data_IF_643505308457
#
_entry.id   IF_643505308457
#
_cell.length_a   1.000
_cell.length_b   1.000
_cell.length_c   1.000
_cell.angle_alpha   90.00
_cell.angle_beta   90.00
_cell.angle_gamma   90.00
#
_symmetry.space_group_name_H-M   'P 1'
#
loop_
_entity.id
_entity.type
_entity.pdbx_description
1 polymer ?
#
# COMPACT_ATOMS: atom_id res chain seq x y z
N UNK A 1 33.25 -37.75 25.22
CA UNK A 1 34.94 -38.00 25.78
C UNK A 1 35.45 -37.42 24.35
N UNK A 2 36.27 -36.23 24.51
CA UNK A 2 37.27 -35.75 23.12
C UNK A 2 36.92 -36.46 21.38
N UNK A 3 36.99 -34.80 20.78
CA UNK A 3 37.04 -35.39 18.87
C UNK A 3 38.14 -35.76 18.95
N UNK A 4 38.61 -36.58 17.94
CA UNK A 4 40.12 -36.77 17.16
C UNK A 4 40.32 -35.70 16.08
N UNK A 5 41.99 -34.93 16.16
CA UNK A 5 42.80 -34.35 15.34
C UNK A 5 42.89 -35.04 14.41
N UNK A 6 42.90 -35.07 13.14
CA UNK A 6 43.35 -35.16 12.62
C UNK A 6 44.23 -34.07 11.82
N UNK A 7 45.72 -34.01 12.25
CA UNK A 7 46.24 -33.18 10.79
C UNK A 7 46.59 -33.70 9.57
N UNK A 8 46.30 -32.93 8.91
CA UNK A 8 47.29 -33.48 7.44
C UNK A 8 47.47 -32.04 7.02
N UNK A 9 49.26 -32.02 7.18
CA UNK A 9 50.32 -30.95 6.24
C UNK A 9 50.80 -31.79 4.94
N UNK A 10 50.28 -31.53 3.85
CA UNK A 10 51.25 -31.16 2.88
C UNK A 10 50.93 -30.89 1.49
N UNK A 11 52.33 -30.00 1.36
CA UNK A 11 52.62 -30.13 0.05
C UNK A 11 52.24 -28.74 -1.07
N UNK A 12 52.99 -27.38 -0.66
CA UNK A 12 52.96 -26.27 -1.56
C UNK A 12 53.42 -26.79 -3.22
N UNK A 13 52.89 -26.55 -3.92
CA UNK A 13 53.06 -26.35 -5.41
C UNK A 13 52.98 -25.03 -5.58
N UNK A 14 53.78 -24.65 -6.37
CA UNK A 14 54.04 -23.20 -7.28
C UNK A 14 53.08 -23.28 -8.23
N UNK A 15 51.88 -22.92 -8.99
CA UNK A 15 51.35 -22.40 -10.04
C UNK A 15 51.36 -21.33 -10.14
N UNK A 16 52.85 -20.79 -11.37
CA UNK A 16 53.01 -19.71 -12.02
C UNK A 16 51.80 -19.00 -12.46
N UNK A 17 51.41 -17.62 -12.42
CA UNK A 17 51.71 -16.66 -13.36
C UNK A 17 49.94 -16.92 -14.06
N UNK A 18 48.67 -16.29 -13.90
CA UNK A 18 48.21 -15.57 -14.68
C UNK A 18 47.37 -14.32 -13.83
N UNK A 19 48.43 -13.01 -13.96
CA UNK A 19 47.50 -11.89 -13.80
C UNK A 19 46.22 -11.77 -14.66
N UNK A 20 45.11 -12.44 -14.89
CA UNK A 20 44.15 -11.53 -15.53
C UNK A 20 43.68 -10.44 -15.07
N UNK A 21 44.01 -9.30 -15.25
CA UNK A 21 43.61 -7.93 -14.75
C UNK A 21 41.89 -7.91 -15.40
N UNK A 22 41.14 -8.15 -14.28
CA UNK A 22 39.57 -7.88 -14.78
C UNK A 22 39.87 -6.70 -14.73
N UNK A 23 39.65 -6.05 -16.11
CA UNK A 23 39.06 -4.41 -16.43
C UNK A 23 37.44 -4.88 -15.82
N UNK A 24 36.61 -3.72 -16.07
CA UNK A 24 35.19 -3.83 -15.63
C UNK A 24 34.80 -4.62 -16.94
N UNK A 25 34.41 -5.96 -16.24
CA UNK A 25 33.32 -6.35 -17.67
C UNK A 25 32.11 -5.26 -17.57
N UNK A 26 31.91 -4.85 -18.89
CA UNK A 26 30.81 -4.08 -19.02
C UNK A 26 30.06 -5.28 -19.36
N UNK A 27 28.70 -5.43 -18.42
CA UNK A 27 27.44 -6.11 -18.18
C UNK A 27 26.97 -5.85 -19.71
N UNK A 28 26.35 -6.76 -20.37
CA UNK A 28 25.62 -6.10 -21.36
C UNK A 28 24.13 -5.61 -20.81
N UNK A 29 23.83 -4.56 -21.61
CA UNK A 29 22.82 -3.87 -21.35
C UNK A 29 21.75 -4.37 -21.06
N UNK A 30 21.36 -5.96 -21.91
CA UNK A 30 20.12 -6.49 -21.67
C UNK A 30 20.06 -7.25 -20.12
N UNK A 31 21.01 -7.83 -19.52
CA UNK A 31 21.14 -8.00 -17.87
C UNK A 31 20.57 -6.95 -17.02
N UNK A 32 21.50 -6.42 -17.53
CA UNK A 32 20.68 -4.77 -16.29
C UNK A 32 19.21 -4.56 -16.71
N UNK A 33 18.80 -5.02 -18.39
CA UNK A 33 17.09 -4.73 -18.50
C UNK A 33 16.55 -5.35 -17.58
N UNK A 34 16.90 -6.55 -17.58
CA UNK A 34 16.24 -8.19 -16.87
C UNK A 34 16.22 -7.66 -15.61
N UNK A 35 17.20 -7.33 -15.11
CA UNK A 35 17.27 -7.74 -13.30
C UNK A 35 16.12 -6.03 -13.22
N UNK A 36 16.23 -4.92 -13.78
CA UNK A 36 15.06 -3.76 -13.46
C UNK A 36 13.81 -4.05 -13.62
N UNK A 37 13.58 -5.30 -14.45
CA UNK A 37 12.29 -5.52 -15.19
C UNK A 37 11.76 -6.86 -13.86
N UNK A 38 12.42 -7.36 -13.52
CA UNK A 38 12.38 -7.82 -12.70
C UNK A 38 11.92 -8.25 -11.44
N UNK A 39 12.67 -6.83 -10.43
CA UNK A 39 12.69 -6.06 -9.44
C UNK A 39 11.25 -5.11 -9.40
N UNK A 40 10.97 -4.51 -10.53
CA UNK A 40 9.88 -3.76 -10.71
C UNK A 40 8.51 -4.88 -10.76
N UNK A 41 9.14 -5.92 -11.44
CA UNK A 41 7.70 -7.23 -11.07
C UNK A 41 7.26 -7.74 -9.97
N UNK A 42 8.70 -8.03 -9.08
CA UNK A 42 8.71 -8.37 -7.27
C UNK A 42 7.05 -7.80 -6.81
N UNK A 43 6.62 -9.11 -5.89
CA UNK A 43 5.15 -8.36 -5.24
C UNK A 43 5.92 -7.17 -4.09
N UNK A 44 5.13 -6.41 -4.24
CA UNK A 44 4.88 -5.49 -2.88
C UNK A 44 5.03 -6.41 -1.22
N UNK A 45 6.03 -6.07 -0.31
CA UNK A 45 5.58 -7.14 0.77
C UNK A 45 4.68 -5.78 1.69
N UNK A 46 3.65 -6.34 2.13
CA UNK A 46 2.39 -5.67 3.19
C UNK A 46 2.43 -6.43 4.07
N UNK A 47 2.73 -5.57 5.48
CA UNK A 47 2.54 -5.93 6.66
C UNK A 47 1.29 -5.05 6.94
N UNK A 48 0.16 -5.76 7.48
CA UNK A 48 -1.02 -6.02 7.69
C UNK A 48 -1.66 -6.44 9.24
N UNK A 49 -2.40 -5.84 9.79
CA UNK A 49 -2.44 -5.59 11.38
C UNK A 49 -4.23 -5.68 11.54
N UNK A 50 -4.73 -6.65 12.28
CA UNK A 50 -6.30 -6.66 12.10
C UNK A 50 -6.46 -6.00 13.56
N UNK A 51 -6.61 -4.67 13.55
CA UNK A 51 -7.25 -4.04 14.92
C UNK A 51 -8.15 -4.53 15.97
N UNK A 52 -9.18 -5.61 15.33
CA UNK A 52 -10.41 -6.08 15.80
C UNK A 52 -9.53 -7.73 16.64
N UNK A 53 -9.09 -8.48 15.52
CA UNK A 53 -8.62 -9.82 15.87
C UNK A 53 -7.28 -9.94 16.56
N UNK A 54 -6.36 -8.68 16.64
CA UNK A 54 -5.16 -8.47 16.96
C UNK A 54 -4.10 -9.59 16.43
N UNK A 55 -4.30 -9.75 15.10
CA UNK A 55 -3.58 -11.15 14.22
C UNK A 55 -2.76 -10.43 13.76
N UNK A 56 -1.71 -10.56 13.11
CA UNK A 56 -0.74 -9.57 12.20
C UNK A 56 -0.59 -10.79 10.81
N UNK A 57 -0.41 -10.66 9.29
CA UNK A 57 0.06 -11.02 9.01
C UNK A 57 1.31 -10.03 7.71
N UNK A 58 1.76 -10.85 6.63
CA UNK A 58 3.06 -10.44 5.88
C UNK A 58 2.71 -10.92 4.33
N UNK A 59 2.49 -10.38 3.85
CA UNK A 59 1.98 -11.10 2.38
C UNK A 59 2.72 -10.01 1.28
N UNK A 60 2.71 -11.01 0.36
CA UNK A 60 3.38 -10.18 -1.05
C UNK A 60 2.07 -9.47 -2.22
N UNK A 61 1.64 -8.49 -2.71
CA UNK A 61 1.20 -8.61 -3.39
C UNK A 61 1.79 -7.47 -4.28
N UNK A 62 1.08 -7.55 -6.25
CA UNK A 62 1.77 -7.00 -6.97
C UNK A 62 1.57 -5.60 -7.38
N UNK A 63 2.07 -4.82 -7.87
CA UNK A 63 1.46 -3.32 -8.40
C UNK A 63 0.14 -3.24 -9.53
N UNK A 64 -0.06 -4.38 -9.81
CA UNK A 64 -1.61 -4.42 -10.11
C UNK A 64 -2.55 -5.22 -9.45
N UNK A 65 -2.22 -5.33 -8.13
CA UNK A 65 -3.13 -6.21 -7.30
C UNK A 65 -3.04 -7.71 -6.99
N UNK A 66 -2.23 -8.20 -8.15
CA UNK A 66 -2.23 -9.72 -8.40
C UNK A 66 -1.01 -10.28 -6.84
N UNK A 67 -1.70 -11.80 -6.93
CA UNK A 67 -0.76 -12.50 -5.86
C UNK A 67 -1.09 -14.09 -6.49
N UNK A 68 -0.50 -14.85 -5.54
CA UNK A 68 -0.34 -16.08 -5.75
C UNK A 68 -2.30 -16.85 -5.15
N UNK A 69 -2.03 -18.01 -5.27
CA UNK A 69 -3.47 -18.61 -5.08
C UNK A 69 -3.64 -19.00 -3.06
N UNK A 70 -2.66 -19.02 -2.70
CA UNK A 70 -1.89 -19.67 -1.54
C UNK A 70 -2.49 -17.65 -0.68
N UNK A 71 -1.80 -16.88 -1.24
CA UNK A 71 -1.93 -15.43 -0.59
C UNK A 71 -2.79 -14.90 -0.91
N UNK A 72 -3.71 -15.35 -2.27
CA UNK A 72 -4.95 -14.92 -2.69
C UNK A 72 -6.05 -15.22 -1.56
N UNK A 73 -6.12 -17.02 -1.08
CA UNK A 73 -6.75 -17.33 -0.01
C UNK A 73 -6.43 -16.67 1.42
N UNK A 74 -5.32 -16.52 1.82
CA UNK A 74 -5.27 -15.86 2.74
C UNK A 74 -5.53 -14.39 3.30
N UNK A 75 -5.58 -13.77 2.34
CA UNK A 75 -6.16 -12.44 2.00
C UNK A 75 -7.44 -12.23 2.11
N UNK A 76 -8.36 -13.75 1.63
CA UNK A 76 -9.56 -13.72 1.18
C UNK A 76 -10.11 -13.88 2.59
N UNK A 77 -9.54 -14.55 3.45
CA UNK A 77 -9.74 -14.96 5.06
C UNK A 77 -9.26 -14.14 6.18
N UNK A 78 -8.33 -13.43 5.79
CA UNK A 78 -7.95 -11.96 6.70
C UNK A 78 -8.82 -10.66 6.71
N UNK A 79 -9.39 -10.65 4.98
CA UNK A 79 -10.25 -9.42 5.11
C UNK A 79 -11.95 -9.75 5.16
N UNK A 80 -12.76 -10.90 5.61
CA UNK A 80 -13.58 -11.91 5.36
C UNK A 80 -14.66 -10.76 6.01
N UNK A 81 -15.76 -10.81 6.38
CA UNK A 81 -16.29 -10.28 6.83
C UNK A 81 -16.89 -10.95 8.72
N UNK A 82 -16.67 -10.23 9.45
CA UNK A 82 -16.38 -10.53 11.33
C UNK A 82 -17.64 -11.30 11.43
N UNK A 83 -18.76 -10.75 10.87
CA UNK A 83 -19.87 -11.01 11.58
C UNK A 83 -20.22 -12.42 11.21
N UNK A 84 -20.40 -12.42 9.83
CA UNK A 84 -21.08 -13.56 9.32
C UNK A 84 -19.76 -14.42 8.94
N UNK A 85 -18.30 -14.82 8.71
CA UNK A 85 -17.57 -15.41 8.62
C UNK A 85 -17.64 -15.20 7.06
N UNK A 86 -18.08 -14.57 6.09
CA UNK A 86 -18.40 -14.87 4.99
C UNK A 86 -17.13 -14.22 4.08
N UNK A 87 -17.06 -14.94 3.67
CA UNK A 87 -15.45 -14.33 2.55
C UNK A 87 -15.54 -13.85 1.42
N UNK A 88 -15.00 -13.11 0.52
CA UNK A 88 -14.95 -12.34 -0.65
C UNK A 88 -13.65 -11.99 -1.10
N UNK A 89 -12.96 -12.25 -2.58
CA UNK A 89 -11.85 -11.22 -2.89
C UNK A 89 -12.25 -9.93 -2.88
N UNK A 90 -11.05 -9.17 -2.56
CA UNK A 90 -10.79 -7.62 -2.42
C UNK A 90 -10.27 -7.99 -3.82
N UNK A 91 -11.38 -6.60 -4.48
CA UNK A 91 -11.00 -6.16 -6.17
C UNK A 91 -9.77 -5.56 -5.85
N UNK A 92 -9.25 -6.50 -7.42
CA UNK A 92 -7.73 -6.09 -8.11
C UNK A 92 -7.22 -4.56 -7.37
N UNK A 93 -7.73 -3.78 -7.95
CA UNK A 93 -7.58 -2.04 -7.76
C UNK A 93 -7.56 -1.99 -6.68
N UNK A 94 -8.65 -1.87 -5.19
CA UNK A 94 -8.20 -1.93 -3.74
C UNK A 94 -6.79 -2.77 -3.26
N UNK A 95 -6.56 -3.54 -3.99
CA UNK A 95 -4.95 -4.61 -3.36
C UNK A 95 -3.81 -3.46 -4.17
N UNK A 96 -4.09 -3.29 -5.70
CA UNK A 96 -2.54 -2.17 -5.95
C UNK A 96 -2.65 -0.85 -5.17
N UNK A 97 -3.82 0.19 -4.73
CA UNK A 97 -3.75 1.01 -3.97
C UNK A 97 -3.12 0.50 -2.79
N UNK A 98 -3.58 -0.63 -1.83
CA UNK A 98 -2.94 -1.41 -0.86
C UNK A 98 -1.72 -1.42 -0.57
N UNK A 99 -0.76 -2.00 -2.05
CA UNK A 99 0.55 -2.42 -1.88
C UNK A 99 1.00 -1.08 -2.54
N UNK A 100 0.71 0.04 -3.07
CA UNK A 100 1.52 1.48 -3.19
C UNK A 100 1.40 1.96 -1.68
N UNK A 101 0.19 2.02 -1.10
CA UNK A 101 0.71 2.35 0.40
C UNK A 101 1.55 1.87 1.09
N UNK A 102 1.69 0.82 1.14
CA UNK A 102 2.88 -0.03 1.54
C UNK A 102 4.01 0.08 1.78
N UNK A 103 4.17 -0.26 0.30
CA UNK A 103 5.46 0.18 -0.15
C UNK A 103 6.20 1.73 -0.28
N UNK A 104 5.44 3.20 -0.12
CA UNK A 104 5.55 4.55 0.24
C UNK A 104 5.47 4.59 1.68
N UNK A 105 5.21 4.11 2.68
CA UNK A 105 5.62 3.88 3.90
C UNK A 105 6.21 2.99 4.59
N UNK A 106 6.79 2.21 3.91
CA UNK A 106 6.69 1.18 4.54
C UNK A 106 7.14 0.79 5.78
N UNK A 107 5.35 0.43 6.39
CA UNK A 107 5.33 0.30 7.65
C UNK A 107 3.99 -0.35 7.83
N UNK A 108 3.59 -1.14 9.15
CA UNK A 108 2.21 -1.83 9.50
C UNK A 108 0.74 -1.09 8.90
N UNK A 109 0.10 -1.58 8.02
CA UNK A 109 -0.86 -0.70 8.00
C UNK A 109 -2.02 -1.58 9.12
N UNK A 110 -2.36 -1.35 10.05
CA UNK A 110 -3.57 -1.44 10.75
C UNK A 110 -4.86 -1.22 10.38
N UNK A 111 -5.98 -2.10 10.10
CA UNK A 111 -6.97 -2.46 8.95
C UNK A 111 -8.25 -2.79 9.98
N UNK A 112 -8.57 -1.65 10.10
CA UNK A 112 -10.13 -1.76 11.00
C UNK A 112 -11.38 -2.71 9.89
N UNK A 113 -11.53 -2.45 8.86
CA UNK A 113 -12.60 -3.14 8.33
C UNK A 113 -11.95 -3.28 6.45
N UNK A 114 -12.61 -4.10 6.04
CA UNK A 114 -12.32 -4.89 4.68
C UNK A 114 -14.08 -5.02 4.18
N UNK A 115 -13.93 -6.04 3.70
CA UNK A 115 -15.23 -7.25 3.36
C UNK A 115 -16.38 -7.33 4.62
N UNK A 116 -17.54 -6.36 4.28
CA UNK A 116 -18.09 -6.68 5.57
C UNK A 116 -19.83 -6.44 5.03
N UNK A 117 -20.65 -6.89 5.41
CA UNK A 117 -22.05 -6.90 5.40
C UNK A 117 -22.96 -6.53 6.95
N UNK A 118 -23.50 -5.66 7.23
CA UNK A 118 -24.16 -5.14 8.01
C UNK A 118 -25.34 -4.82 8.17
N UNK A 119 -26.17 -5.06 9.05
CA UNK A 119 -27.67 -4.63 8.84
C UNK A 119 -27.83 -2.66 9.21
N UNK A 120 -28.66 -2.40 8.14
CA UNK A 120 -29.10 -0.74 7.31
C UNK A 120 -27.58 -0.31 6.80
N UNK A 121 -26.28 -0.98 6.37
CA UNK A 121 -25.27 -0.82 5.43
C UNK A 121 -26.14 -0.81 3.86
N UNK A 122 -26.11 0.26 3.83
CA UNK A 122 -26.44 0.16 1.77
C UNK A 122 -26.08 -0.75 1.00
N UNK A 123 -26.84 -1.06 0.07
CA UNK A 123 -26.62 -2.42 -0.90
C UNK A 123 -25.38 -1.73 -1.70
N UNK A 124 -25.09 -0.54 -2.08
CA UNK A 124 -24.62 -0.15 -2.61
C UNK A 124 -23.00 0.05 -1.87
N UNK A 125 -22.45 -0.04 -1.12
CA UNK A 125 -21.52 -0.24 0.19
C UNK A 125 -20.42 -0.72 -0.63
N UNK A 126 -19.06 0.31 -0.64
CA UNK A 126 -18.06 -0.49 -1.21
C UNK A 126 -17.65 -1.84 -0.70
N UNK A 127 -17.42 -1.78 0.50
CA UNK A 127 -17.41 -2.66 1.52
C UNK A 127 -18.21 -4.07 1.45
N UNK A 128 -19.56 -4.14 1.26
CA UNK A 128 -20.31 -4.74 0.60
C UNK A 128 -19.38 -6.00 -0.73
N UNK A 129 -18.96 -4.76 -1.47
CA UNK A 129 -18.75 -4.70 -2.95
C UNK A 129 -17.18 -5.82 -2.41
N UNK A 130 -16.69 -5.96 -1.45
CA UNK A 130 -15.24 -6.27 -1.51
C UNK A 130 -14.85 -5.10 -2.00
N UNK A 131 -14.61 -3.94 -2.32
CA UNK A 131 -14.27 -2.99 -3.07
C UNK A 131 -13.74 -1.86 -1.84
N UNK A 132 -13.47 -1.98 -0.68
CA UNK A 132 -12.90 -0.95 0.13
C UNK A 132 -12.72 -1.54 1.52
N UNK A 133 -11.51 -0.78 2.20
CA UNK A 133 -10.91 -1.19 3.14
C UNK A 133 -10.74 0.27 4.00
N UNK A 134 -10.89 -0.20 5.68
CA UNK A 134 -10.49 0.90 6.56
C UNK A 134 -9.26 0.86 7.41
N UNK A 135 -8.54 1.89 7.41
CA UNK A 135 -7.36 1.71 7.41
C UNK A 135 -6.53 2.83 8.47
N UNK A 136 -4.95 2.84 9.11
CA UNK A 136 -4.11 3.74 9.91
C UNK A 136 -3.04 3.11 9.31
N UNK A 137 -1.79 3.72 9.52
CA UNK A 137 -0.89 3.42 9.65
C UNK A 137 -0.05 4.46 10.98
N UNK A 138 0.57 3.76 11.96
CA UNK A 138 1.19 4.42 13.33
C UNK A 138 2.17 5.27 12.73
N UNK A 139 2.24 6.60 12.81
CA UNK A 139 3.39 7.62 12.98
C UNK A 139 2.97 8.46 12.13
N UNK A 140 2.16 8.07 10.89
CA UNK A 140 1.74 8.49 9.46
C UNK A 140 0.21 9.33 9.73
N UNK A 141 -0.13 10.48 9.01
CA UNK A 141 -1.20 11.33 9.44
C UNK A 141 -2.33 10.94 9.08
N UNK A 142 -3.54 10.83 9.37
CA UNK A 142 -4.69 10.56 8.38
C UNK A 142 -4.08 11.71 7.28
N UNK A 143 -4.20 12.63 7.15
CA UNK A 143 -4.37 13.50 6.43
C UNK A 143 -3.30 13.96 4.72
N UNK A 144 -2.17 13.32 5.56
CA UNK A 144 -1.24 12.50 4.10
C UNK A 144 -1.65 11.29 3.81
N UNK A 145 -1.80 10.49 4.54
CA UNK A 145 -2.38 9.32 3.89
C UNK A 145 -4.02 9.56 2.89
N UNK A 146 -4.85 9.94 3.18
CA UNK A 146 -5.68 11.03 2.64
C UNK A 146 -5.47 11.57 1.36
N UNK A 147 -4.58 12.95 1.30
CA UNK A 147 -4.19 13.68 0.49
C UNK A 147 -3.60 13.20 -0.62
N UNK A 148 -2.39 11.98 -0.38
CA UNK A 148 -1.94 11.10 -1.10
C UNK A 148 -2.44 10.47 -1.90
N UNK A 149 -3.45 9.65 -1.73
CA UNK A 149 -4.84 8.43 -2.04
C UNK A 149 -5.08 9.13 -2.99
N UNK A 150 -5.69 10.18 -2.55
CA UNK A 150 -7.00 10.86 -3.49
C UNK A 150 -5.72 12.36 -4.91
N UNK A 151 -4.53 12.38 -4.28
CA UNK A 151 -4.16 12.95 -5.98
C UNK A 151 -3.64 11.76 -6.75
N UNK A 152 -3.51 10.94 -6.36
CA UNK A 152 -2.11 9.33 -6.92
C UNK A 152 -3.66 9.04 -7.69
N UNK A 153 -5.30 8.33 -7.18
CA UNK A 153 -5.75 7.72 -8.19
C UNK A 153 -7.46 8.66 -8.48
N UNK A 154 -7.49 8.06 -9.28
CA UNK A 154 -8.62 8.15 -9.95
C UNK A 154 -9.73 6.90 -10.07
N UNK A 155 -11.41 7.45 -10.42
CA UNK A 155 -12.32 6.13 -10.08
C UNK A 155 -11.95 5.78 -8.88
N UNK A 156 -12.05 6.49 -7.74
CA UNK A 156 -11.98 5.86 -5.76
C UNK A 156 -12.49 6.89 -5.46
N UNK A 157 -13.24 6.41 -4.13
CA UNK A 157 -13.48 6.88 -2.71
C UNK A 157 -12.58 6.87 -1.81
N UNK A 158 -12.42 7.96 -1.10
CA UNK A 158 -11.60 8.51 0.21
C UNK A 158 -12.70 8.95 0.76
N UNK A 159 -12.51 8.63 2.02
CA UNK A 159 -13.33 8.81 3.08
C UNK A 159 -12.22 9.28 4.46
N UNK A 160 -12.33 10.82 5.05
CA UNK A 160 -12.01 10.63 6.03
C UNK A 160 -12.27 10.35 7.61
N UNK A 161 -11.99 9.61 8.67
CA UNK A 161 -12.27 9.54 9.62
C UNK A 161 -11.68 9.81 10.65
N UNK A 162 -11.47 11.35 11.48
CA UNK A 162 -10.67 11.92 11.84
C UNK A 162 -11.29 11.66 13.51
N UNK A 163 -12.49 11.15 14.34
CA UNK A 163 -12.64 10.60 15.68
C UNK A 163 -12.29 9.15 15.71
N UNK A 164 -12.90 8.52 14.53
CA UNK A 164 -12.35 6.52 14.51
C UNK A 164 -11.12 6.98 13.93
N UNK A 165 -10.22 7.40 13.82
CA UNK A 165 -8.85 7.39 13.92
C UNK A 165 -8.19 6.27 12.05
N UNK A 166 -9.19 6.60 10.98
CA UNK A 166 -8.61 5.44 10.10
C UNK A 166 -9.39 6.79 8.73
N UNK A 167 -8.45 6.11 7.69
CA UNK A 167 -9.05 6.66 6.24
C UNK A 167 -9.92 5.52 5.68
N UNK A 168 -10.70 5.47 4.89
CA UNK A 168 -11.00 4.27 4.20
C UNK A 168 -11.03 4.66 2.70
N UNK A 169 -10.78 3.38 2.28
CA UNK A 169 -10.20 3.92 0.40
C UNK A 169 -11.17 3.02 -0.37
N UNK A 170 -11.50 3.15 -1.07
CA UNK A 170 -12.20 2.09 -2.27
C UNK A 170 -11.91 2.57 -3.62
N UNK A 171 -12.20 1.59 -4.46
CA UNK A 171 -12.55 1.33 -5.81
C UNK A 171 -13.25 1.46 -6.44
N UNK A 172 -13.82 2.54 -7.20
CA UNK A 172 -15.19 3.21 -7.68
C UNK A 172 -14.96 2.67 -9.30
N UNK A 173 -14.51 1.42 -10.46
CA UNK A 173 -14.39 1.76 -11.19
C UNK A 173 -16.04 1.69 -12.32
N UNK A 174 -15.82 3.21 -13.08
CA UNK A 174 -17.18 3.96 -13.71
C UNK A 174 -17.85 4.54 -13.07
N UNK A 175 -17.17 4.80 -11.86
CA UNK A 175 -17.53 5.89 -11.08
C UNK A 175 -17.00 7.40 -10.43
N UNK A 176 -17.51 8.15 -10.80
CA UNK A 176 -17.05 9.65 -10.42
C UNK A 176 -16.34 9.74 -9.18
N UNK A 177 -15.08 10.04 -8.57
CA UNK A 177 -14.40 9.94 -7.06
C UNK A 177 -15.07 10.43 -6.07
N UNK A 178 -14.85 10.15 -5.32
CA UNK A 178 -16.24 10.91 -4.43
C UNK A 178 -15.08 10.96 -2.65
N UNK A 179 -15.41 12.32 -2.36
CA UNK A 179 -14.26 12.56 -1.59
C UNK A 179 -15.05 12.83 0.04
N UNK A 180 -15.20 12.34 1.02
CA UNK A 180 -15.83 13.01 1.94
C UNK A 180 -15.26 12.50 3.25
N UNK A 181 -15.49 13.39 4.17
CA UNK A 181 -15.13 13.42 5.87
C UNK A 181 -16.03 13.07 6.72
N UNK A 182 -16.24 12.41 7.52
CA UNK A 182 -17.20 11.34 8.64
C UNK A 182 -17.16 12.38 9.91
N UNK A 183 -18.09 12.94 10.30
CA UNK A 183 -17.94 13.72 11.71
C UNK A 183 -19.54 13.33 12.31
N UNK A 184 -19.49 13.21 13.46
CA UNK A 184 -20.29 13.34 14.18
C UNK A 184 -21.87 12.91 13.74
N UNK A 185 -21.05 11.00 13.06
CA UNK A 185 -22.22 10.15 12.77
C UNK A 185 -22.58 10.53 11.31
N UNK A 186 -22.33 11.36 10.29
CA UNK A 186 -22.44 11.94 9.22
C UNK A 186 -21.73 12.05 8.36
N UNK A 187 -21.46 11.51 6.76
CA UNK A 187 -20.72 12.26 6.17
C UNK A 187 -20.78 13.51 5.19
N UNK A 188 -19.76 14.65 5.24
CA UNK A 188 -19.80 15.83 4.68
C UNK A 188 -19.24 15.31 3.43
N UNK A 189 -19.48 15.25 1.91
CA UNK A 189 -19.06 15.42 0.83
C UNK A 189 -18.57 16.26 0.41
N UNK A 190 -17.65 16.23 -0.48
CA UNK A 190 -16.84 17.77 -1.23
C UNK A 190 -16.09 18.72 -0.29
N UNK A 191 -15.39 18.00 0.50
CA UNK A 191 -15.06 18.42 1.72
C UNK A 191 -13.58 19.54 0.98
N UNK A 192 -13.75 20.65 1.35
CA UNK A 192 -12.14 21.75 1.30
C UNK A 192 -10.98 20.97 0.99
N UNK A 193 -10.76 20.23 1.77
CA UNK A 193 -9.45 19.46 1.65
C UNK A 193 -9.18 18.72 0.39
N UNK A 194 -10.00 18.14 -0.51
CA UNK A 194 -10.45 17.58 -1.67
C UNK A 194 -10.39 17.96 -2.61
N UNK A 195 -10.31 19.55 -2.97
CA UNK A 195 -9.78 20.47 -3.95
C UNK A 195 -8.59 21.04 -3.47
N UNK A 196 -8.31 21.24 -2.13
CA UNK A 196 -7.10 22.11 -2.50
C UNK A 196 -5.27 20.74 -2.86
N UNK A 197 -6.21 19.39 -2.46
CA UNK A 197 -5.14 18.23 -2.58
C UNK A 197 -5.48 18.12 -4.54
N UNK A 198 -6.17 18.46 -4.74
CA UNK A 198 -6.14 18.21 -6.57
C UNK A 198 -5.98 19.60 -7.15
N UNK A 199 -5.36 20.87 -6.62
CA UNK A 199 -5.25 22.68 -7.09
C UNK A 199 -4.10 21.57 -7.39
N UNK A 200 -3.71 22.31 -8.97
CA UNK A 200 -2.08 22.40 -9.81
C UNK A 200 -1.62 23.04 -9.04
N UNK A 201 -0.14 22.85 -8.88
CA UNK A 201 0.99 23.57 -7.81
C UNK A 201 0.86 25.23 -8.45
N UNK A 202 0.76 25.32 -9.91
CA UNK A 202 0.79 26.49 -10.68
C UNK A 202 -0.51 27.48 -10.54
N UNK A 203 -1.47 27.25 -9.51
CA UNK A 203 -2.56 28.14 -8.94
C UNK A 203 -2.43 28.55 -7.71
N UNK A 204 -1.73 27.42 -6.91
CA UNK A 204 -1.14 27.64 -5.33
C UNK A 204 -0.73 28.84 -5.29
N UNK A 205 0.27 29.42 -6.08
CA UNK A 205 1.65 30.24 -5.96
C UNK A 205 0.84 31.67 -6.25
N UNK A 206 -0.78 31.80 -7.37
CA UNK A 206 -0.94 32.80 -7.96
C UNK A 206 -2.09 33.97 -6.82
N UNK A 207 -1.29 33.63 -5.60
CA UNK A 207 -2.04 34.61 -4.70
C UNK A 207 -1.66 36.37 -4.25
N UNK A 208 -2.10 37.20 -4.97
CA UNK A 208 -1.79 38.86 -5.31
C UNK A 208 -1.18 38.81 -4.00
N UNK A 209 -0.64 40.01 -3.78
CA UNK A 209 -0.19 40.84 -2.51
C UNK A 209 -1.62 41.07 -2.25
N UNK A 210 -1.56 41.06 -0.78
CA UNK A 210 -2.49 41.69 0.19
C UNK A 210 -2.30 43.09 -0.03
N UNK A 211 -2.39 44.35 -0.71
CA UNK A 211 -2.38 45.20 -0.29
C UNK A 211 -3.34 45.76 1.24
N UNK A 212 -2.68 46.14 1.60
CA UNK A 212 -3.01 47.04 3.27
C UNK A 212 -3.46 48.14 2.81
N UNK A 213 -4.80 48.59 1.77
CA UNK A 213 -4.95 50.03 2.69
C UNK A 213 -4.61 50.74 3.71
N UNK A 214 -3.60 51.37 4.12
CA UNK A 214 -2.65 51.83 5.60
C UNK A 214 -4.33 53.10 5.38
N UNK A 215 -4.80 52.74 6.73
CA UNK A 215 -4.97 54.04 7.72
C UNK A 215 -5.20 53.55 8.99
#
# INVERSE_FOLDING_TARGET
>A
MLPVLLKLKLAMSAASGLAAAAGPVAMPGNAIATVIVERAAAPVEVKLYDENLRIGATIGIRRDGAMDDATAAEVKHLFRCRQTNRERPIARRTLAMLADVADRYDRTIEFVSAYRVQHGESSTSPHRGARAIDFRIRGVSLPEIRDYLWRTYTEVGIGWYPVEQFIHMDSRPTLHDTAWTFLAGENHYHPYWAEVARRPVSEATARPPRHRPGV
#
